data_IF_495972661545
#
_entry.id   IF_495972661545
#
_cell.length_a   1.000
_cell.length_b   1.000
_cell.length_c   1.000
_cell.angle_alpha   90.00
_cell.angle_beta   90.00
_cell.angle_gamma   90.00
#
_symmetry.space_group_name_H-M   'P 1'
#
loop_
_entity.id
_entity.type
_entity.pdbx_description
1 polymer ?
#
# COMPACT_ATOMS: atom_id res chain seq x y z
N UNK A 1 -29.56 -11.29 22.81
CA UNK A 1 -29.33 -11.42 22.87
C UNK A 1 -28.28 -11.25 23.00
N UNK A 2 -28.16 -10.90 23.17
CA UNK A 2 -27.40 -10.57 23.56
C UNK A 2 -26.90 -10.18 23.94
N UNK A 3 -26.18 -10.72 23.84
CA UNK A 3 -25.36 -10.06 24.47
C UNK A 3 -25.03 -9.60 24.65
N UNK A 4 -25.03 -9.09 24.57
CA UNK A 4 -24.30 -8.69 24.77
C UNK A 4 -23.85 -8.23 25.69
N UNK A 5 -24.03 -8.63 26.90
CA UNK A 5 -23.28 -8.26 28.07
C UNK A 5 -22.10 -7.94 28.27
N UNK A 6 -21.58 -8.19 27.84
CA UNK A 6 -19.80 -7.40 27.49
C UNK A 6 -19.10 -7.75 25.93
N UNK A 7 -18.60 -6.49 25.83
CA UNK A 7 -17.87 -6.97 24.34
C UNK A 7 -16.80 -7.66 24.72
N UNK A 8 -16.55 -8.35 23.44
CA UNK A 8 -15.85 -9.48 23.23
C UNK A 8 -14.20 -8.84 23.56
N UNK A 9 -14.32 -7.57 23.61
CA UNK A 9 -13.14 -6.72 23.65
C UNK A 9 -12.22 -6.00 22.35
N UNK A 10 -11.19 -5.37 22.06
CA UNK A 10 -10.71 -4.76 21.94
C UNK A 10 -9.69 -5.34 20.67
N UNK A 11 -9.95 -4.90 19.40
CA UNK A 11 -8.50 -5.30 18.16
C UNK A 11 -8.11 -4.14 17.92
N UNK A 12 -7.13 -4.31 17.80
CA UNK A 12 -5.63 -3.27 17.39
C UNK A 12 -4.84 -3.87 16.47
N UNK A 13 -4.56 -2.72 15.67
CA UNK A 13 -3.66 -2.98 14.43
C UNK A 13 -2.57 -2.78 14.44
N UNK A 14 -1.15 -3.02 13.91
CA UNK A 14 -0.62 -2.63 14.28
C UNK A 14 0.06 -1.60 13.02
N UNK A 15 0.84 -0.42 13.30
CA UNK A 15 1.06 0.00 11.58
C UNK A 15 1.85 -0.84 10.69
N UNK A 16 2.46 -1.70 11.19
CA UNK A 16 3.10 -2.34 10.16
C UNK A 16 2.75 -3.31 9.94
N UNK A 17 0.97 -3.66 10.60
CA UNK A 17 0.77 -4.84 10.13
C UNK A 17 -0.30 -4.07 8.66
N UNK A 18 -0.60 -3.15 8.38
CA UNK A 18 -1.39 -2.11 7.76
C UNK A 18 -0.28 -2.10 7.14
N UNK A 19 0.98 -1.51 6.63
CA UNK A 19 1.66 -1.64 5.99
C UNK A 19 2.24 -3.05 5.45
N UNK A 20 2.03 -3.96 6.06
CA UNK A 20 2.06 -5.19 5.35
C UNK A 20 1.05 -5.85 4.11
N UNK A 21 -0.07 -5.28 4.96
CA UNK A 21 -1.43 -5.71 3.95
C UNK A 21 -1.22 -4.76 2.64
N UNK A 22 -0.98 -3.83 2.59
CA UNK A 22 -0.97 -2.68 1.65
C UNK A 22 0.23 -2.95 0.68
N UNK A 23 1.64 -3.30 1.57
CA UNK A 23 2.79 -4.18 0.47
C UNK A 23 2.06 -5.00 -0.36
N UNK A 24 1.58 -5.84 -0.06
CA UNK A 24 1.28 -7.35 -0.33
C UNK A 24 -0.31 -7.26 -1.27
N UNK A 25 -0.69 -6.47 -1.21
CA UNK A 25 -1.74 -5.81 -1.72
C UNK A 25 -1.11 -5.62 -3.58
N UNK A 26 -0.26 -4.38 -2.98
CA UNK A 26 0.47 -3.67 -4.16
C UNK A 26 0.93 -4.68 -5.39
N UNK A 27 1.80 -5.54 -4.50
CA UNK A 27 2.31 -7.15 -5.38
C UNK A 27 1.85 -7.41 -6.14
N UNK A 28 0.67 -7.81 -5.73
CA UNK A 28 -0.58 -8.86 -6.31
C UNK A 28 -1.43 -7.92 -7.63
N UNK A 29 -1.22 -6.88 -8.07
CA UNK A 29 -1.44 -5.77 -8.89
C UNK A 29 -0.60 -6.43 -10.16
N UNK A 30 -1.20 -6.69 -11.59
CA UNK A 30 -0.66 -6.72 -12.78
C UNK A 30 0.36 -5.60 -12.87
N UNK A 31 0.85 -5.86 -13.15
CA UNK A 31 2.15 -4.80 -13.86
C UNK A 31 2.70 -4.03 -12.79
N UNK A 32 2.81 -4.28 -11.73
CA UNK A 32 3.25 -4.21 -10.29
C UNK A 32 5.13 -5.09 -9.86
N UNK A 33 5.75 -4.22 -10.10
CA UNK A 33 7.29 -5.53 -10.13
C UNK A 33 7.78 -5.32 -8.88
N UNK A 34 8.01 -4.10 -8.34
CA UNK A 34 8.19 -4.59 -6.49
C UNK A 34 7.91 -3.19 -5.67
N UNK A 35 8.14 -2.90 -5.01
CA UNK A 35 7.68 -1.98 -4.69
C UNK A 35 9.43 -0.73 -4.39
N UNK A 36 9.96 0.71 -4.51
CA UNK A 36 10.86 0.89 -4.26
C UNK A 36 11.20 1.43 -2.94
N UNK A 37 12.44 1.39 -2.82
CA UNK A 37 12.74 2.22 -1.56
C UNK A 37 12.25 3.77 -1.48
N UNK A 38 11.59 4.56 -0.42
CA UNK A 38 11.35 5.50 -0.14
C UNK A 38 12.63 6.53 0.01
N UNK A 39 12.22 7.57 -0.79
CA UNK A 39 13.49 8.35 -1.23
C UNK A 39 14.12 8.83 0.08
N UNK A 40 15.39 9.32 0.28
CA UNK A 40 15.59 9.68 1.45
C UNK A 40 15.19 11.17 1.55
N UNK A 41 14.76 11.66 0.59
CA UNK A 41 14.34 13.47 0.83
C UNK A 41 12.91 13.17 0.89
N UNK A 42 12.35 12.35 1.01
CA UNK A 42 10.73 12.56 1.52
C UNK A 42 10.64 12.65 2.77
N UNK A 43 10.13 13.02 3.30
CA UNK A 43 9.83 13.93 4.57
C UNK A 43 9.02 12.41 5.52
N UNK A 44 9.20 12.02 6.53
CA UNK A 44 8.51 10.87 7.00
C UNK A 44 8.33 11.38 8.42
N UNK A 45 7.71 11.98 8.61
CA UNK A 45 7.33 13.11 9.70
C UNK A 45 5.98 12.59 9.89
N UNK A 46 5.53 12.16 8.89
CA UNK A 46 3.49 11.44 9.33
C UNK A 46 3.54 10.19 9.27
N UNK A 47 4.38 9.45 8.97
CA UNK A 47 4.42 8.15 8.96
C UNK A 47 4.76 7.43 10.44
N UNK A 48 3.94 6.87 10.98
CA UNK A 48 4.13 5.77 11.63
C UNK A 48 4.71 4.54 11.50
N UNK A 49 4.49 4.22 10.26
CA UNK A 49 4.73 3.04 9.84
C UNK A 49 5.62 3.16 8.34
N UNK A 50 6.92 2.56 8.33
CA UNK A 50 7.74 2.48 6.97
C UNK A 50 8.16 1.65 7.08
N UNK A 51 7.46 0.70 5.81
CA UNK A 51 7.47 -0.60 5.05
C UNK A 51 8.22 -0.01 3.75
N UNK A 52 9.30 -1.14 3.36
CA UNK A 52 9.49 -1.09 2.16
C UNK A 52 8.60 -0.51 1.32
N UNK A 53 8.67 0.88 0.50
CA UNK A 53 8.10 1.49 -0.38
C UNK A 53 6.66 2.04 0.35
N UNK A 54 6.45 1.82 1.59
CA UNK A 54 5.03 2.12 1.81
C UNK A 54 5.29 3.34 3.13
N UNK A 55 4.49 3.95 3.15
CA UNK A 55 4.21 4.97 3.98
C UNK A 55 2.66 5.46 4.62
N UNK A 56 2.51 5.06 5.88
CA UNK A 56 1.30 5.11 6.43
C UNK A 56 0.92 6.07 6.69
N UNK A 57 -0.01 6.80 7.60
CA UNK A 57 -0.52 7.75 8.66
C UNK A 57 -2.11 7.46 8.98
N UNK A 58 -2.46 7.45 10.19
CA UNK A 58 -3.48 7.27 10.19
C UNK A 58 -4.33 9.03 11.32
N UNK A 59 -4.74 9.75 10.69
CA UNK A 59 -5.03 10.68 11.23
C UNK A 59 -6.17 10.71 12.00
N UNK A 60 -6.28 12.12 13.03
CA UNK A 60 -7.41 12.34 14.16
C UNK A 60 -8.55 11.40 13.00
N UNK A 61 -9.13 11.75 12.05
CA UNK A 61 -10.46 11.26 11.17
C UNK A 61 -10.61 10.20 11.30
N UNK A 62 -9.54 9.12 11.76
CA UNK A 62 -9.89 7.49 11.92
C UNK A 62 -9.43 6.97 10.11
N UNK A 63 -8.77 8.15 9.22
CA UNK A 63 -8.66 7.10 7.83
C UNK A 63 -7.77 7.34 7.56
N UNK A 64 -7.55 5.98 6.42
CA UNK A 64 -6.14 5.80 6.49
C UNK A 64 -5.41 6.34 5.12
N UNK A 65 -4.43 6.99 5.34
CA UNK A 65 -3.61 7.88 4.28
C UNK A 65 -2.21 7.03 4.27
N UNK A 66 -1.96 6.79 3.08
CA UNK A 66 -1.00 5.76 2.36
C UNK A 66 -0.04 6.37 0.94
N UNK A 67 1.04 6.47 1.00
CA UNK A 67 1.96 6.82 -0.04
C UNK A 67 2.72 5.08 -0.30
N UNK A 68 2.49 4.82 -1.67
CA UNK A 68 3.15 4.26 -2.48
C UNK A 68 4.30 4.05 -3.12
N UNK A 69 5.42 3.52 -3.17
CA UNK A 69 6.50 4.11 -3.93
C UNK A 69 7.01 2.94 -4.55
N UNK A 70 6.54 2.76 -6.21
CA UNK A 70 6.83 1.16 -6.70
C UNK A 70 7.91 1.27 -7.94
N UNK A 71 8.11 -0.05 -8.26
CA UNK A 71 8.52 0.24 -9.64
C UNK A 71 8.02 -1.01 -10.47
N UNK A 72 7.20 -0.41 -11.91
CA UNK A 72 6.00 -1.17 -12.64
C UNK A 72 7.41 -1.76 -13.83
N UNK A 73 6.18 -3.01 -14.54
CA UNK A 73 7.49 -3.98 -15.48
C UNK A 73 7.01 -2.53 -16.33
N UNK A 74 8.48 -3.27 -17.40
CA UNK A 74 8.42 -2.55 -19.02
C UNK A 74 6.88 -2.46 -19.82
N UNK A 75 5.83 -3.24 -19.83
CA UNK A 75 4.42 -3.53 -19.88
C UNK A 75 3.37 -3.02 -19.92
N UNK A 76 3.91 -2.24 -18.37
CA UNK A 76 2.90 -1.68 -17.31
C UNK A 76 2.29 -0.71 -18.14
N UNK A 77 0.71 -0.72 -18.16
CA UNK A 77 0.38 0.88 -18.48
C UNK A 77 0.20 1.85 -17.28
N UNK A 78 1.42 2.52 -16.84
CA UNK A 78 1.35 3.28 -15.78
C UNK A 78 -0.02 4.09 -14.97
N UNK A 79 -1.07 4.78 -15.88
CA UNK A 79 -2.12 5.65 -15.00
C UNK A 79 -2.80 4.11 -14.70
N UNK A 80 -3.17 3.25 -15.98
CA UNK A 80 -4.28 2.29 -15.41
C UNK A 80 -3.55 1.19 -13.81
N UNK A 81 -2.26 0.85 -14.11
CA UNK A 81 -1.76 0.03 -13.09
C UNK A 81 -1.77 0.66 -11.96
N UNK A 82 -1.74 2.40 -12.12
CA UNK A 82 -1.76 3.10 -10.79
C UNK A 82 -3.33 2.91 -10.11
N UNK A 83 -4.02 3.33 -10.84
CA UNK A 83 -5.77 3.57 -10.99
C UNK A 83 -5.69 2.41 -9.91
N UNK A 84 -5.36 0.77 -10.75
CA UNK A 84 -5.71 -0.50 -9.63
C UNK A 84 -5.34 -0.77 -8.65
N UNK A 85 -3.80 -0.19 -8.53
CA UNK A 85 -3.51 -0.65 -7.50
C UNK A 85 -4.06 0.27 -6.31
N UNK A 86 -4.35 1.59 -6.58
CA UNK A 86 -5.55 2.39 -5.08
C UNK A 86 -6.39 1.72 -5.42
N UNK A 87 -7.27 1.21 -5.94
CA UNK A 87 -8.76 0.88 -5.72
C UNK A 87 -8.47 -0.92 -5.11
N UNK A 88 -7.14 -1.59 -5.13
CA UNK A 88 -6.99 -2.75 -4.44
C UNK A 88 -6.50 -2.57 -3.19
N UNK A 89 -6.09 -1.60 -3.06
CA UNK A 89 -5.63 -1.34 -1.36
C UNK A 89 -6.39 -0.64 -0.55
N UNK A 90 -7.16 0.26 -1.59
CA UNK A 90 -8.58 1.09 -0.59
C UNK A 90 -9.63 -0.26 0.13
N UNK A 91 -9.52 -1.46 -1.41
CA UNK A 91 -10.60 -2.62 -0.83
C UNK A 91 -10.13 -3.10 0.44
N UNK A 92 -8.81 -3.23 0.12
CA UNK A 92 -8.48 -4.45 0.97
C UNK A 92 -7.88 -3.83 2.56
N UNK A 93 -8.02 -2.50 2.51
CA UNK A 93 -8.15 -1.98 3.51
C UNK A 93 -9.54 -1.34 4.02
N UNK A 94 -10.32 -1.32 3.52
CA UNK A 94 -11.72 -1.24 3.81
C UNK A 94 -12.20 -2.25 4.57
N UNK A 95 -12.04 -3.68 3.26
CA UNK A 95 -12.75 -4.93 3.87
C UNK A 95 -11.96 -5.97 5.01
N UNK A 96 -10.90 -5.50 4.80
CA UNK A 96 -9.97 -6.60 5.54
C UNK A 96 -9.66 -5.92 6.49
N UNK A 97 -9.30 -4.63 7.01
CA UNK A 97 -8.98 -4.11 8.22
C UNK A 97 -10.34 -3.17 8.56
N UNK A 98 -11.37 -3.06 7.77
CA UNK A 98 -12.40 -2.32 8.60
C UNK A 98 -11.91 -1.03 8.60
N UNK A 99 -10.94 -0.03 8.29
CA UNK A 99 -11.21 1.42 8.39
C UNK A 99 -11.55 1.96 7.03
N UNK A 100 -11.34 3.00 7.11
CA UNK A 100 -12.20 4.54 5.91
C UNK A 100 -10.74 4.30 5.37
N UNK A 101 -10.52 4.99 4.20
CA UNK A 101 -9.25 5.32 3.38
C UNK A 101 -9.83 6.84 3.13
N UNK A 102 -8.62 7.59 3.23
CA UNK A 102 -8.41 8.88 2.51
C UNK A 102 -8.24 8.99 1.61
N UNK A 103 -6.61 9.17 1.31
CA UNK A 103 -6.27 8.99 0.31
C UNK A 103 -5.17 8.24 0.24
N UNK A 104 -4.45 7.32 -1.34
CA UNK A 104 -3.39 6.40 -1.54
C UNK A 104 -3.04 7.21 -2.48
N UNK A 105 -1.80 7.89 -2.54
CA UNK A 105 -0.70 8.29 -3.39
C UNK A 105 -0.15 6.92 -3.50
N UNK A 106 0.57 7.31 -5.47
CA UNK A 106 0.94 6.08 -5.86
C UNK A 106 2.12 7.19 -6.37
N UNK A 107 3.18 6.69 -6.36
CA UNK A 107 4.53 6.83 -6.98
C UNK A 107 5.34 5.91 -7.50
N UNK A 108 5.28 6.34 -8.60
CA UNK A 108 6.00 5.45 -9.83
C UNK A 108 7.56 5.92 -9.96
N UNK A 109 8.37 4.92 -9.75
CA UNK A 109 10.20 5.68 -8.88
C UNK A 109 10.54 4.63 -10.10
N UNK A 110 10.46 3.54 -10.92
CA UNK A 110 11.11 2.94 -11.62
C UNK A 110 10.16 2.43 -12.59
N UNK A 111 10.83 1.68 -13.71
CA UNK A 111 10.49 0.83 -14.72
C UNK A 111 11.50 -0.11 -14.89
N UNK A 112 10.89 -1.83 -14.56
CA UNK A 112 11.95 -2.82 -14.54
C UNK A 112 11.96 -3.30 -15.86
N UNK A 113 12.79 -3.07 -16.76
CA UNK A 113 13.16 -3.52 -18.25
C UNK A 113 13.49 -5.17 -18.13
N UNK A 114 12.80 -6.05 -17.30
CA UNK A 114 13.51 -7.14 -17.21
C UNK A 114 13.63 -7.86 -18.52
N UNK A 115 13.09 -7.92 -19.50
CA UNK A 115 12.96 -8.68 -20.36
C UNK A 115 15.03 -8.39 -20.81
N UNK A 116 15.37 -7.40 -20.89
CA UNK A 116 16.49 -7.12 -20.96
C UNK A 116 17.56 -7.45 -20.83
N UNK A 117 17.84 -8.39 -19.70
CA UNK A 117 18.34 -9.60 -19.33
C UNK A 117 18.17 -10.59 -19.36
N UNK A 118 17.27 -10.91 -19.51
CA UNK A 118 16.74 -12.00 -20.05
C UNK A 118 17.00 -12.47 -21.40
N UNK A 119 16.64 -11.46 -22.64
CA UNK A 119 17.22 -11.86 -23.77
C UNK A 119 18.73 -11.56 -23.88
N UNK A 120 19.46 -11.16 -23.46
CA UNK A 120 20.73 -11.37 -23.40
C UNK A 120 21.07 -12.58 -23.41
N UNK A 121 20.82 -13.70 -22.05
CA UNK A 121 20.85 -15.02 -21.69
C UNK A 121 21.15 -15.67 -23.33
#
# INVERSE_FOLDING_TARGET
>A
METTERPPGKTTIAPSVLATIIRLTALQVDGVSQLAQIPASVNTFFSRSREDGVQIAVEDDGRVYADLHLILTDKADIRETSKKVQDEVSLAISKMVGMEVGTINVHIEDIDYQNNKDSEA
#
